data_IF_493371790685
#
_entry.id   IF_493371790685
#
_cell.length_a   1.000
_cell.length_b   1.000
_cell.length_c   1.000
_cell.angle_alpha   90.00
_cell.angle_beta   90.00
_cell.angle_gamma   90.00
#
_symmetry.space_group_name_H-M   'P 1'
#
loop_
_entity.id
_entity.type
_entity.pdbx_description
1 polymer ?
#
# COMPACT_ATOMS: atom_id res chain seq x y z
N UNK A 1 6.30 -32.33 29.78
CA UNK A 1 4.93 -31.12 29.95
C UNK A 1 5.29 -30.32 28.76
N UNK A 2 6.08 -29.39 28.35
CA UNK A 2 5.39 -28.23 27.15
C UNK A 2 5.54 -29.44 25.38
N UNK A 3 5.64 -30.65 25.71
CA UNK A 3 5.53 -31.38 24.17
C UNK A 3 4.10 -32.04 23.64
N UNK A 4 3.02 -31.81 25.29
CA UNK A 4 1.63 -32.31 25.01
C UNK A 4 0.84 -30.86 24.37
N UNK A 5 1.34 -29.97 25.20
CA UNK A 5 0.47 -28.56 24.82
C UNK A 5 0.54 -28.11 23.83
N UNK A 6 2.07 -28.23 22.78
CA UNK A 6 2.05 -28.16 21.63
C UNK A 6 1.00 -28.77 20.76
N UNK A 7 1.05 -30.25 21.06
CA UNK A 7 0.57 -31.33 19.65
C UNK A 7 -1.39 -31.20 19.76
N UNK A 8 -1.94 -30.95 21.05
CA UNK A 8 -3.51 -30.82 21.36
C UNK A 8 -4.20 -29.31 22.01
N UNK A 9 -3.18 -28.20 21.87
CA UNK A 9 -3.95 -26.89 21.61
C UNK A 9 -3.88 -26.53 20.38
N UNK A 10 -4.89 -26.06 19.67
CA UNK A 10 -4.58 -25.82 18.26
C UNK A 10 -4.02 -23.94 18.57
N UNK A 11 -2.98 -23.63 18.32
CA UNK A 11 -2.80 -21.97 18.48
C UNK A 11 -2.64 -21.56 16.66
N UNK A 12 -3.30 -20.16 17.56
CA UNK A 12 -3.09 -19.07 16.03
C UNK A 12 -2.94 -18.00 16.26
N UNK A 13 -2.23 -17.89 14.78
CA UNK A 13 -1.35 -16.92 14.48
C UNK A 13 -2.23 -15.43 13.96
N UNK A 14 -2.66 -14.65 15.17
CA UNK A 14 -3.44 -13.04 14.62
C UNK A 14 -2.56 -12.36 14.07
N UNK A 15 -2.48 -12.29 12.82
CA UNK A 15 -1.85 -11.40 12.16
C UNK A 15 -2.30 -10.06 11.90
N UNK A 16 -1.85 -9.18 12.69
CA UNK A 16 -2.37 -7.64 12.99
C UNK A 16 -1.75 -7.30 11.37
N UNK A 17 -2.75 -6.77 10.69
CA UNK A 17 -2.58 -5.95 9.40
C UNK A 17 -3.00 -4.46 10.29
N UNK A 18 -1.32 -3.88 10.62
CA UNK A 18 -1.72 -2.97 10.50
C UNK A 18 -1.24 -2.01 9.10
N UNK A 19 -2.52 -0.96 8.77
CA UNK A 19 -2.91 -0.79 7.97
C UNK A 19 -2.08 0.47 7.25
N UNK A 20 -1.48 0.60 8.68
CA UNK A 20 0.18 2.18 7.85
C UNK A 20 1.53 1.70 9.18
N UNK A 21 2.64 1.79 8.50
CA UNK A 21 3.45 1.27 9.44
C UNK A 21 4.07 2.27 10.55
N UNK A 22 3.69 2.86 10.07
CA UNK A 22 4.11 4.35 11.13
C UNK A 22 2.82 4.32 12.08
N UNK A 23 1.91 3.74 12.08
CA UNK A 23 0.95 3.44 13.50
C UNK A 23 0.55 2.08 14.12
N UNK A 24 1.54 2.14 15.16
CA UNK A 24 2.27 1.36 16.15
C UNK A 24 0.89 0.97 17.78
N UNK A 25 0.98 -0.09 18.07
CA UNK A 25 0.05 -0.46 19.14
C UNK A 25 -0.16 0.80 20.10
N UNK A 26 0.63 1.88 20.85
CA UNK A 26 0.71 2.72 21.52
C UNK A 26 -0.29 3.70 20.74
N UNK A 27 -0.42 4.20 19.52
CA UNK A 27 -1.26 5.10 19.08
C UNK A 27 -2.64 4.43 18.97
N UNK A 28 -2.65 3.12 18.69
CA UNK A 28 -3.88 2.16 18.98
C UNK A 28 -4.81 2.52 20.04
N UNK A 29 -4.15 1.99 21.54
CA UNK A 29 -4.58 2.58 22.49
C UNK A 29 -4.86 3.78 22.39
N UNK A 30 -4.07 4.95 22.49
CA UNK A 30 -4.63 6.50 23.10
C UNK A 30 -6.05 6.07 21.65
N UNK A 31 -6.27 5.83 20.54
CA UNK A 31 -7.20 6.23 19.87
C UNK A 31 -8.54 5.47 20.49
N UNK A 32 -8.21 3.87 21.13
CA UNK A 32 -9.69 3.63 21.58
C UNK A 32 -9.72 4.13 23.05
N UNK A 33 -8.66 4.86 23.48
CA UNK A 33 -9.20 5.87 24.85
C UNK A 33 -9.64 6.94 24.45
N UNK A 34 -9.67 7.57 23.47
CA UNK A 34 -10.11 9.04 22.88
C UNK A 34 -11.93 8.36 22.07
N UNK A 35 -11.96 7.02 21.58
CA UNK A 35 -13.18 6.52 21.33
C UNK A 35 -13.91 6.50 22.63
N UNK A 36 -13.04 5.72 23.82
CA UNK A 36 -14.18 5.31 24.65
C UNK A 36 -14.49 6.56 25.81
N UNK A 37 -14.05 7.42 25.63
CA UNK A 37 -14.37 8.82 26.51
C UNK A 37 -15.33 9.56 25.76
N UNK A 38 -15.32 9.42 24.30
CA UNK A 38 -16.57 9.60 23.60
C UNK A 38 -17.34 9.31 23.70
N UNK A 39 -17.55 8.25 23.90
CA UNK A 39 -18.36 7.16 24.03
C UNK A 39 -19.20 7.24 25.41
N UNK A 40 -18.48 7.11 26.53
CA UNK A 40 -19.34 6.71 27.83
C UNK A 40 -20.14 7.88 28.40
N UNK A 41 -18.87 9.32 28.77
CA UNK A 41 -19.44 10.32 29.72
C UNK A 41 -19.90 11.42 28.69
N UNK A 42 -19.20 11.71 27.68
CA UNK A 42 -19.20 13.17 26.74
C UNK A 42 -20.64 13.45 26.18
N UNK A 43 -20.59 12.05 25.47
CA UNK A 43 -21.95 12.46 24.48
C UNK A 43 -23.39 11.72 25.40
N UNK A 44 -23.17 11.26 26.84
CA UNK A 44 -24.59 10.95 27.40
C UNK A 44 -24.59 11.83 28.18
N UNK A 45 -23.87 12.78 28.86
CA UNK A 45 -23.84 13.40 30.30
C UNK A 45 -23.77 14.92 29.96
N UNK A 46 -23.32 15.05 28.74
CA UNK A 46 -23.14 16.68 28.95
C UNK A 46 -22.04 17.34 29.13
N UNK A 47 -21.33 16.68 30.42
CA UNK A 47 -20.66 17.36 31.04
C UNK A 47 -19.45 18.27 30.62
N UNK A 48 -19.04 19.24 30.83
CA UNK A 48 -17.79 19.84 30.77
C UNK A 48 -16.51 19.32 30.78
N UNK A 49 -16.67 18.69 32.35
CA UNK A 49 -15.65 17.73 32.58
C UNK A 49 -15.44 16.69 31.80
N UNK A 50 -16.22 16.09 31.24
CA UNK A 50 -16.33 15.08 30.32
C UNK A 50 -15.83 15.42 28.68
N UNK A 51 -15.73 16.17 28.48
CA UNK A 51 -15.46 16.93 27.38
C UNK A 51 -13.95 17.62 27.38
N UNK A 52 -13.48 18.46 28.57
CA UNK A 52 -12.54 18.24 28.85
C UNK A 52 -11.20 17.11 28.89
N UNK A 53 -11.85 15.91 29.64
CA UNK A 53 -10.94 14.56 29.30
C UNK A 53 -10.83 14.34 28.17
N UNK A 54 -12.20 14.33 27.28
CA UNK A 54 -11.88 13.90 25.76
C UNK A 54 -11.39 14.84 24.90
N UNK A 55 -11.24 15.89 25.33
CA UNK A 55 -10.41 17.08 24.08
C UNK A 55 -8.91 16.63 24.70
N UNK A 56 -8.56 16.37 26.31
CA UNK A 56 -6.60 16.39 26.06
C UNK A 56 -6.28 14.66 26.20
N UNK A 57 -7.58 13.90 25.98
CA UNK A 57 -7.09 12.77 24.84
C UNK A 57 -7.10 12.82 23.81
N UNK A 58 -7.49 13.65 23.24
CA UNK A 58 -7.34 13.76 21.40
C UNK A 58 -6.43 14.63 20.94
N UNK A 59 -6.06 15.77 21.88
CA UNK A 59 -4.69 16.35 21.83
C UNK A 59 -3.66 15.82 21.60
N UNK A 60 -3.51 14.54 22.63
CA UNK A 60 -2.59 13.47 23.48
C UNK A 60 -2.49 12.41 21.71
N UNK A 61 -3.56 12.21 21.49
CA UNK A 61 -3.51 11.47 20.31
C UNK A 61 -3.31 11.93 19.07
N UNK A 62 -3.36 13.17 18.95
CA UNK A 62 -2.81 13.68 17.15
C UNK A 62 -1.50 14.34 17.47
N UNK A 63 -1.19 14.83 18.68
CA UNK A 63 0.63 15.29 18.98
C UNK A 63 1.53 13.96 18.73
N UNK A 64 0.66 12.67 19.11
CA UNK A 64 1.44 11.27 19.23
C UNK A 64 1.29 11.04 17.99
N UNK A 65 0.51 11.28 17.12
CA UNK A 65 0.68 10.40 15.83
C UNK A 65 1.31 11.60 15.06
N UNK A 66 1.08 12.66 15.26
CA UNK A 66 2.42 13.65 14.16
C UNK A 66 3.80 13.37 14.64
N UNK A 67 4.04 12.91 16.06
CA UNK A 67 5.46 12.56 16.37
C UNK A 67 6.17 11.02 15.44
N UNK A 68 4.66 10.19 15.41
CA UNK A 68 5.06 9.22 14.91
C UNK A 68 5.01 9.16 13.67
N UNK A 69 4.36 10.51 12.64
CA UNK A 69 4.78 10.49 11.48
C UNK A 69 6.00 11.35 11.22
N UNK A 70 6.25 12.27 11.94
CA UNK A 70 7.40 12.97 11.73
C UNK A 70 8.93 12.44 11.99
N UNK A 71 8.48 11.23 12.63
CA UNK A 71 9.84 10.53 12.48
C UNK A 71 10.13 9.28 11.37
N UNK A 72 8.79 8.71 11.15
CA UNK A 72 8.40 7.46 10.12
C UNK A 72 9.02 8.34 9.00
N UNK A 73 8.86 9.56 8.11
CA UNK A 73 8.74 9.88 6.74
C UNK A 73 9.98 10.21 6.17
N UNK A 74 10.87 10.79 7.28
CA UNK A 74 12.30 11.36 6.66
C UNK A 74 13.23 9.98 7.49
N UNK A 75 13.02 9.31 8.28
CA UNK A 75 14.00 8.75 9.04
C UNK A 75 13.89 6.80 8.25
N UNK A 76 12.55 6.61 8.50
CA UNK A 76 12.25 4.86 9.22
C UNK A 76 11.75 4.71 7.28
N UNK A 77 11.20 5.30 6.51
CA UNK A 77 10.86 5.19 5.54
C UNK A 77 12.11 5.15 4.39
N UNK A 78 13.02 5.82 4.50
CA UNK A 78 14.08 5.97 3.55
C UNK A 78 14.73 4.68 3.83
N UNK A 79 15.42 4.41 4.74
CA UNK A 79 16.01 3.06 5.60
C UNK A 79 15.36 1.69 5.27
N UNK A 80 13.98 1.83 5.03
CA UNK A 80 13.37 0.86 4.64
C UNK A 80 12.69 0.32 2.92
N UNK A 81 13.63 1.68 2.57
CA UNK A 81 13.74 1.57 1.48
C UNK A 81 15.02 0.50 0.77
N UNK A 82 16.12 0.64 1.57
CA UNK A 82 17.48 -0.15 1.92
C UNK A 82 17.51 -0.98 2.06
N UNK A 83 16.72 -1.31 3.68
CA UNK A 83 16.55 -2.67 3.90
C UNK A 83 15.55 -3.52 3.55
N UNK A 84 14.55 -3.11 3.40
CA UNK A 84 12.91 -3.70 2.52
C UNK A 84 12.29 -3.17 1.56
N UNK A 85 12.70 -3.26 0.18
CA UNK A 85 12.13 -2.19 -0.61
C UNK A 85 10.76 -2.49 -0.80
N UNK A 86 10.31 -4.62 -0.69
CA UNK A 86 9.42 -4.82 -1.22
C UNK A 86 8.17 -4.23 -0.17
N UNK A 87 9.02 -4.08 0.99
CA UNK A 87 7.74 -3.22 2.55
C UNK A 87 7.49 -1.98 1.92
N UNK A 88 8.67 -1.46 1.34
CA UNK A 88 8.98 0.52 1.25
C UNK A 88 7.36 0.41 -0.20
N UNK A 89 7.58 -0.41 -0.88
CA UNK A 89 6.41 -0.20 -1.88
C UNK A 89 4.86 -0.35 -1.24
N UNK A 90 5.01 -2.07 -0.63
CA UNK A 90 4.01 -1.96 -0.13
C UNK A 90 3.06 -0.82 0.89
N UNK A 91 4.09 0.28 1.12
CA UNK A 91 3.33 1.53 2.22
C UNK A 91 2.95 2.44 1.53
N UNK A 92 3.65 2.52 0.33
CA UNK A 92 3.28 4.14 -0.65
C UNK A 92 2.47 3.52 -1.86
N UNK A 93 2.49 2.47 -2.18
CA UNK A 93 1.53 1.85 -3.28
C UNK A 93 0.14 2.20 -2.83
N UNK A 94 -0.74 2.82 -3.43
CA UNK A 94 -2.17 2.24 -2.54
C UNK A 94 -2.40 0.62 -2.78
N UNK A 95 -2.92 0.22 -1.61
CA UNK A 95 -3.84 -1.08 -1.86
C UNK A 95 -5.05 -1.24 -3.23
N UNK A 96 -5.55 -0.51 -3.88
CA UNK A 96 -6.42 -0.23 -4.84
C UNK A 96 -5.78 0.20 -6.24
N UNK A 97 -5.99 -1.17 -7.04
CA UNK A 97 -5.66 -0.62 -8.27
C UNK A 97 -6.71 0.35 -8.76
N UNK A 98 -5.95 1.18 -9.07
CA UNK A 98 -6.77 2.76 -9.84
C UNK A 98 -7.13 1.90 -11.04
N UNK A 99 -8.11 2.35 -11.89
CA UNK A 99 -8.61 1.43 -12.93
C UNK A 99 -7.81 2.72 -13.89
N UNK A 100 -6.92 2.38 -14.68
CA UNK A 100 -6.79 2.97 -15.74
C UNK A 100 -7.77 3.24 -16.70
N UNK A 101 -8.07 4.96 -16.56
CA UNK A 101 -8.93 5.18 -17.16
C UNK A 101 -8.82 6.09 -18.67
N UNK A 102 -8.50 4.81 -19.58
CA UNK A 102 -8.07 5.61 -20.29
C UNK A 102 -9.56 6.93 -21.37
N UNK A 103 -9.20 7.97 -21.77
CA UNK A 103 -10.16 8.73 -22.56
C UNK A 103 -10.30 9.07 -23.74
N UNK A 104 -11.48 9.45 -24.55
CA UNK A 104 -11.19 9.31 -26.03
C UNK A 104 -10.43 11.55 -26.10
N UNK A 105 -10.59 11.51 -27.32
CA UNK A 105 -10.27 13.10 -27.71
C UNK A 105 -11.26 14.04 -27.03
N UNK A 106 -11.97 13.53 -26.37
CA UNK A 106 -13.29 14.28 -26.18
C UNK A 106 -13.42 14.02 -24.55
N UNK A 107 -12.28 13.31 -23.62
CA UNK A 107 -12.74 13.39 -22.29
C UNK A 107 -13.51 12.03 -21.73
N UNK A 108 -14.22 11.56 -22.90
CA UNK A 108 -14.69 10.00 -22.75
C UNK A 108 -14.41 9.01 -21.94
N UNK A 109 -14.99 8.21 -21.12
CA UNK A 109 -14.07 7.18 -20.57
C UNK A 109 -14.03 5.75 -21.79
N UNK A 110 -13.19 5.79 -21.94
CA UNK A 110 -12.87 4.49 -23.06
C UNK A 110 -13.56 3.07 -22.54
N UNK A 111 -14.59 2.56 -23.12
CA UNK A 111 -15.08 1.35 -22.78
C UNK A 111 -13.95 -0.20 -22.50
N UNK A 112 -14.07 -0.62 -21.53
CA UNK A 112 -13.09 -1.66 -20.81
C UNK A 112 -12.61 -2.65 -21.80
N UNK A 113 -13.65 -2.77 -22.96
CA UNK A 113 -13.12 -4.20 -24.02
C UNK A 113 -12.28 -3.63 -25.23
N UNK A 114 -12.48 -1.72 -25.37
CA UNK A 114 -11.41 -1.49 -26.13
C UNK A 114 -10.23 -0.91 -25.88
N UNK A 115 -9.96 -1.28 -24.61
CA UNK A 115 -8.83 -0.51 -23.94
C UNK A 115 -7.54 -1.10 -24.56
N UNK A 116 -7.53 -2.37 -24.62
CA UNK A 116 -6.44 -3.24 -25.18
C UNK A 116 -6.08 -2.60 -26.71
N UNK A 117 -7.19 -2.48 -27.61
CA UNK A 117 -7.33 -2.18 -29.10
C UNK A 117 -6.70 -0.74 -29.39
N UNK A 118 -7.21 0.32 -28.26
CA UNK A 118 -6.56 1.61 -28.31
C UNK A 118 -5.47 2.09 -27.99
N UNK A 119 -4.69 1.03 -27.03
CA UNK A 119 -3.51 0.87 -26.41
C UNK A 119 -2.68 0.49 -27.42
N UNK A 120 -3.12 -0.73 -28.49
CA UNK A 120 -2.11 -1.44 -29.47
C UNK A 120 -2.13 -0.34 -30.36
N UNK A 121 -2.89 0.36 -30.82
CA UNK A 121 -3.04 1.14 -31.95
C UNK A 121 -2.12 2.25 -31.53
N UNK A 122 -2.14 2.73 -30.76
CA UNK A 122 -1.57 3.73 -29.83
C UNK A 122 0.20 3.51 -29.96
N UNK A 123 0.30 2.33 -29.35
CA UNK A 123 1.46 1.97 -29.14
C UNK A 123 2.16 1.72 -30.68
N UNK A 124 1.38 1.40 -31.61
CA UNK A 124 2.02 0.92 -32.86
C UNK A 124 2.16 2.73 -33.81
N UNK A 125 1.50 3.60 -33.45
CA UNK A 125 1.29 4.69 -34.25
C UNK A 125 2.70 5.03 -33.94
N UNK A 126 3.41 5.26 -32.78
CA UNK A 126 4.47 6.32 -32.59
C UNK A 126 5.84 5.37 -32.87
N UNK A 127 5.59 3.79 -33.79
CA UNK A 127 6.80 2.89 -34.19
C UNK A 127 6.90 3.86 -35.85
N UNK A 128 8.10 4.37 -36.40
CA UNK A 128 8.41 4.48 -37.78
C UNK A 128 8.38 3.11 -38.52
N UNK A 129 8.06 2.90 -39.32
CA UNK A 129 7.80 2.09 -40.24
C UNK A 129 9.61 1.71 -40.86
N UNK A 130 10.33 1.33 -40.55
CA UNK A 130 12.10 1.38 -40.38
C UNK A 130 11.72 0.12 -41.77
N UNK A 131 12.46 0.65 -43.48
CA UNK A 131 12.34 -0.42 -44.26
C UNK A 131 13.67 -1.27 -44.26
N UNK A 132 12.83 -2.70 -44.08
CA UNK A 132 13.90 -4.21 -43.67
C UNK A 132 15.44 -4.06 -44.42
N UNK A 133 15.20 -2.84 -45.49
CA UNK A 133 16.60 -2.94 -46.06
C UNK A 133 17.94 -2.38 -44.74
N UNK A 134 17.41 -1.98 -43.68
CA UNK A 134 18.44 -1.14 -42.82
C UNK A 134 18.28 -2.18 -41.36
N UNK A 135 18.04 -3.15 -41.46
CA UNK A 135 18.23 -3.80 -40.45
C UNK A 135 19.67 -4.99 -40.20
N UNK A 136 20.20 -5.25 -39.80
CA UNK A 136 21.46 -5.84 -39.39
C UNK A 136 21.21 -7.15 -39.90
N UNK A 137 21.75 -8.07 -40.64
CA UNK A 137 21.76 -9.46 -41.19
C UNK A 137 21.88 -10.24 -39.69
N UNK A 138 20.94 -11.08 -39.09
CA UNK A 138 20.93 -11.79 -37.73
C UNK A 138 21.53 -13.04 -38.28
N UNK A 139 22.89 -13.02 -37.10
CA UNK A 139 23.65 -13.60 -37.37
C UNK A 139 22.94 -15.51 -37.33
N UNK A 140 23.16 -16.23 -38.15
CA UNK A 140 22.57 -17.74 -38.22
C UNK A 140 22.75 -18.15 -36.92
N UNK A 141 21.84 -18.56 -35.69
CA UNK A 141 22.65 -19.61 -34.93
C UNK A 141 22.53 -20.92 -35.04
N UNK A 142 23.82 -20.69 -35.72
CA UNK A 142 24.28 -22.44 -35.51
C UNK A 142 23.99 -23.37 -34.45
N UNK A 143 23.10 -24.11 -34.17
CA UNK A 143 22.54 -25.40 -33.59
C UNK A 143 23.70 -26.08 -33.92
N UNK A 144 24.86 -26.05 -33.14
CA UNK A 144 25.81 -27.07 -33.11
C UNK A 144 24.86 -28.70 -32.81
N UNK A 145 24.53 -29.44 -33.38
CA UNK A 145 23.94 -30.57 -32.90
C UNK A 145 24.71 -31.54 -32.66
N UNK A 146 24.86 -31.75 -31.02
CA UNK A 146 26.14 -32.77 -30.81
C UNK A 146 25.13 -33.75 -30.80
N UNK A 147 26.37 -35.26 -31.71
CA UNK A 147 26.01 -36.46 -31.58
C UNK A 147 26.67 -37.08 -31.03
N UNK A 148 26.22 -38.15 -30.39
CA UNK A 148 26.39 -39.09 -29.36
C UNK A 148 27.84 -39.51 -29.30
#
# INVERSE_FOLDING_TARGET
>A
MQELTHKHVPTITVKIKSSSPWFNSSLKRLSNKKKRLFRSPAKRSDSPHAWAKYRAADNTFTAQSQKAKRSFFPTTLPEMLRNNPKRFWKTINPNHPTPLLLTDDHNHPVPAHDVAEILNKTFSSVFTREPVSELPDTPLSTTTSCHH
#
